data_IF_265715731924
#
_entry.id   IF_265715731924
#
_cell.length_a   1.000
_cell.length_b   1.000
_cell.length_c   1.000
_cell.angle_alpha   90.00
_cell.angle_beta   90.00
_cell.angle_gamma   90.00
#
_symmetry.space_group_name_H-M   'P 1'
#
loop_
_entity.id
_entity.type
_entity.pdbx_description
1 polymer ?
#
# COMPACT_ATOMS: atom_id res chain seq x y z
N UNK A 1 8.00 0.30 9.97
CA UNK A 1 8.07 -1.43 9.64
C UNK A 1 6.80 -1.81 10.02
N UNK A 2 6.69 -2.86 11.59
CA UNK A 2 5.20 -3.10 11.48
C UNK A 2 4.04 -2.51 11.21
N UNK A 3 3.94 -1.11 11.34
CA UNK A 3 2.65 -0.32 10.91
C UNK A 3 2.37 -0.46 9.79
N UNK A 4 3.03 -0.97 8.64
CA UNK A 4 3.06 -0.65 6.67
C UNK A 4 2.76 -2.28 6.44
N UNK A 5 2.54 -3.02 7.17
CA UNK A 5 2.05 -4.57 6.86
C UNK A 5 0.69 -4.34 6.19
N UNK A 6 0.73 -5.16 5.49
CA UNK A 6 -1.13 -5.11 4.37
C UNK A 6 -1.93 -5.80 5.32
N UNK A 7 -2.16 -6.55 6.18
CA UNK A 7 -3.08 -6.94 7.75
C UNK A 7 -3.04 -5.05 8.10
N UNK A 8 -2.40 -4.57 8.18
CA UNK A 8 -2.89 -3.41 9.22
C UNK A 8 -3.51 -2.65 8.39
N UNK A 9 -3.12 -2.11 7.60
CA UNK A 9 -3.95 -1.65 6.64
C UNK A 9 -5.55 -2.01 5.96
N UNK A 10 -5.96 -3.07 6.37
CA UNK A 10 -6.90 -4.13 6.20
C UNK A 10 -7.89 -3.62 7.50
N UNK A 11 -7.09 -3.45 8.78
CA UNK A 11 -7.61 -3.42 9.64
C UNK A 11 -8.23 -1.90 10.10
N UNK A 12 -6.95 -0.89 9.36
CA UNK A 12 -7.83 0.00 9.72
C UNK A 12 -8.85 0.72 8.84
N UNK A 13 -9.11 0.11 7.60
CA UNK A 13 -9.90 0.18 6.89
C UNK A 13 -11.56 -0.51 7.56
N UNK A 14 -10.98 -1.47 8.08
CA UNK A 14 -12.59 -1.85 8.96
C UNK A 14 -12.77 -1.22 10.15
N UNK A 15 -11.69 -0.70 10.73
CA UNK A 15 -12.11 0.58 11.95
C UNK A 15 -12.69 1.86 11.29
N UNK A 16 -12.54 1.85 10.10
CA UNK A 16 -13.15 3.52 9.49
C UNK A 16 -14.83 2.91 9.40
N UNK A 17 -14.60 1.96 8.94
CA UNK A 17 -15.79 1.42 8.18
C UNK A 17 -16.93 1.10 9.09
N UNK A 18 -16.05 0.73 10.10
CA UNK A 18 -17.26 0.45 11.75
C UNK A 18 -17.34 2.25 12.27
N UNK A 19 -16.17 2.76 12.03
CA UNK A 19 -16.96 3.82 13.18
C UNK A 19 -17.76 5.04 11.95
N UNK A 20 -17.46 4.95 10.70
CA UNK A 20 -18.22 5.85 9.85
C UNK A 20 -19.42 4.74 9.58
N UNK A 21 -20.10 4.11 10.37
CA UNK A 21 -20.92 3.02 10.11
C UNK A 21 -21.90 2.80 8.72
N UNK A 22 -20.22 2.35 7.88
CA UNK A 22 -20.70 1.75 6.85
C UNK A 22 -20.53 0.70 6.72
N UNK A 23 -21.80 -0.11 6.70
CA UNK A 23 -22.39 -1.69 6.29
C UNK A 23 -22.64 -1.86 4.78
N UNK A 24 -23.08 -1.01 4.45
CA UNK A 24 -23.75 -1.70 2.54
C UNK A 24 -22.46 -1.00 1.54
N UNK A 25 -21.73 -1.56 1.20
CA UNK A 25 -20.83 -1.23 0.25
C UNK A 25 -20.00 -1.62 -0.95
N UNK A 26 -19.53 -1.39 -1.93
CA UNK A 26 -18.95 -2.28 -2.86
C UNK A 26 -17.21 -1.68 -2.63
N UNK A 27 -16.64 -2.71 -2.48
CA UNK A 27 -14.96 -2.60 -2.56
C UNK A 27 -14.02 -1.99 -3.42
N UNK A 28 -13.60 -1.10 -3.98
CA UNK A 28 -12.90 -1.27 -5.45
C UNK A 28 -11.36 -0.54 -4.81
N UNK A 29 -10.68 -1.74 -5.05
CA UNK A 29 -9.47 -1.81 -5.19
C UNK A 29 -8.60 -1.37 -6.38
N UNK A 30 -7.66 -0.81 -6.11
CA UNK A 30 -7.06 0.14 -7.77
C UNK A 30 -5.05 -0.77 -7.17
N UNK A 31 -4.20 -1.16 -7.69
CA UNK A 31 -3.10 -1.28 -7.90
C UNK A 31 -2.91 -1.95 -6.02
N UNK A 32 -1.89 -1.15 -5.49
CA UNK A 32 -1.64 -1.82 -3.98
C UNK A 32 -2.89 -1.89 -3.17
N UNK A 33 -4.25 -0.90 -3.40
CA UNK A 33 -5.03 -0.94 -2.90
C UNK A 33 -5.95 -2.44 -3.29
N UNK A 34 -5.80 -2.81 -4.25
CA UNK A 34 -6.29 -3.95 -4.34
C UNK A 34 -5.75 -5.23 -3.61
N UNK A 35 -4.66 -5.43 -3.10
CA UNK A 35 -4.05 -5.96 -2.20
C UNK A 35 -4.71 -5.87 -0.71
N UNK A 36 -4.91 -4.61 -0.81
CA UNK A 36 -5.75 -4.55 0.73
C UNK A 36 -7.12 -4.89 0.47
N UNK A 37 -7.57 -4.80 -0.62
CA UNK A 37 -9.06 -4.96 -0.89
C UNK A 37 -8.96 -6.37 -0.30
N UNK A 38 -8.34 -7.51 -1.37
CA UNK A 38 -8.45 -8.89 -1.05
C UNK A 38 -8.29 -9.05 0.25
N UNK A 39 -7.23 -8.54 0.67
CA UNK A 39 -6.70 -9.19 2.30
C UNK A 39 -8.10 -8.82 3.21
N UNK A 40 -8.67 -7.90 3.02
CA UNK A 40 -10.00 -7.41 3.78
C UNK A 40 -11.14 -8.25 3.67
N UNK A 41 -11.27 -8.85 2.64
CA UNK A 41 -12.33 -9.28 2.17
C UNK A 41 -11.69 -11.10 2.86
N UNK A 42 -10.97 -11.01 3.07
CA UNK A 42 -10.16 -12.56 3.02
C UNK A 42 -10.71 -12.60 4.57
N UNK A 43 -10.53 -11.26 5.55
CA UNK A 43 -10.37 -11.46 6.95
C UNK A 43 -12.07 -10.83 7.18
N UNK A 44 -12.72 -10.45 6.47
CA UNK A 44 -14.26 -10.06 6.98
C UNK A 44 -14.98 -10.40 5.76
N UNK A 45 -15.51 -11.73 5.77
CA UNK A 45 -15.65 -12.42 4.72
C UNK A 45 -17.91 -11.79 5.09
N UNK A 46 -17.93 -11.86 3.91
CA UNK A 46 -19.36 -11.15 3.57
C UNK A 46 -19.82 -9.49 3.86
N UNK A 47 -18.74 -8.83 4.40
CA UNK A 47 -18.51 -7.27 4.71
C UNK A 47 -19.23 -6.16 3.46
N UNK A 48 -18.65 -6.52 2.32
CA UNK A 48 -18.62 -5.79 1.12
C UNK A 48 -19.67 -6.70 -0.12
N UNK A 49 -20.66 -5.82 -0.44
CA UNK A 49 -21.77 -6.33 -1.24
C UNK A 49 -21.16 -6.66 -2.64
N UNK A 50 -19.60 -6.18 -2.95
CA UNK A 50 -18.49 -6.52 -4.02
C UNK A 50 -17.73 -6.11 -3.62
N UNK A 51 -16.76 -7.02 -4.34
CA UNK A 51 -14.99 -6.60 -5.08
C UNK A 51 -15.12 -6.37 -5.90
N UNK A 52 -14.38 -4.89 -6.33
CA UNK A 52 -13.87 -4.77 -7.70
C UNK A 52 -12.33 -4.35 -7.80
N UNK A 53 -11.42 -5.09 -8.57
CA UNK A 53 -9.80 -5.03 -8.62
C UNK A 53 -9.35 -4.74 -9.91
N UNK A 54 -8.58 -3.42 -9.58
CA UNK A 54 -8.22 -2.95 -10.90
C UNK A 54 -6.82 -2.75 -10.54
N UNK A 55 -6.10 -3.45 -11.89
CA UNK A 55 -4.60 -3.63 -11.98
C UNK A 55 -4.04 -3.90 -10.76
N UNK A 56 -4.52 -4.90 -9.95
CA UNK A 56 -4.23 -5.40 -8.81
C UNK A 56 -3.35 -7.01 -8.96
N UNK A 57 -2.32 -7.18 -8.28
CA UNK A 57 -1.85 -8.81 -7.97
C UNK A 57 -1.75 -9.28 -6.90
N UNK A 58 -2.13 -10.58 -7.61
CA UNK A 58 -2.35 -12.06 -6.25
C UNK A 58 -1.28 -12.40 -5.38
N UNK A 59 0.18 -11.88 -6.00
CA UNK A 59 1.37 -12.33 -5.16
C UNK A 59 2.69 -11.59 -5.51
N UNK A 60 3.61 -11.62 -5.04
CA UNK A 60 4.61 -11.05 -5.51
C UNK A 60 4.84 -10.77 -6.87
N UNK A 61 5.42 -9.96 -7.31
CA UNK A 61 6.32 -10.03 -8.87
C UNK A 61 7.37 -10.99 -9.13
N UNK A 62 8.45 -11.23 -7.69
CA UNK A 62 9.67 -12.28 -8.04
C UNK A 62 9.24 -13.10 -7.74
N UNK A 63 7.52 -13.88 -6.92
CA UNK A 63 6.99 -15.04 -6.97
C UNK A 63 6.38 -15.88 -8.36
N UNK A 64 5.79 -14.56 -8.59
CA UNK A 64 5.22 -14.78 -10.30
C UNK A 64 6.43 -15.05 -11.41
N UNK A 65 7.94 -14.63 -10.94
CA UNK A 65 8.74 -14.73 -11.91
C UNK A 65 10.00 -16.05 -11.41
N UNK A 66 9.36 -16.36 -10.36
CA UNK A 66 9.93 -17.80 -9.62
C UNK A 66 11.20 -17.35 -9.44
N UNK A 67 11.69 -16.24 -8.59
CA UNK A 67 12.75 -15.74 -8.21
C UNK A 67 12.62 -14.99 -6.59
N UNK A 68 11.69 -15.93 -5.86
CA UNK A 68 11.52 -15.78 -4.78
C UNK A 68 13.01 -16.39 -3.61
N UNK A 69 13.93 -16.96 -4.16
CA UNK A 69 15.21 -16.68 -3.65
C UNK A 69 15.99 -15.42 -3.34
N UNK A 70 15.54 -14.53 -3.91
CA UNK A 70 16.23 -13.25 -3.65
C UNK A 70 15.47 -12.40 -3.03
N UNK A 71 14.15 -12.41 -2.54
CA UNK A 71 13.04 -11.59 -2.02
C UNK A 71 14.01 -11.47 -0.41
N UNK A 72 14.66 -12.19 0.39
CA UNK A 72 15.39 -12.09 1.09
C UNK A 72 16.39 -10.62 0.71
N UNK A 73 17.21 -10.82 -0.07
CA UNK A 73 18.48 -10.15 -0.23
C UNK A 73 17.54 -8.34 -0.59
N UNK A 74 16.79 -8.77 -1.32
CA UNK A 74 15.67 -7.26 -2.27
C UNK A 74 15.31 -6.64 -0.81
N UNK A 75 14.79 -7.59 0.21
CA UNK A 75 13.81 -7.08 1.73
C UNK A 75 14.96 -6.11 2.69
N UNK A 76 15.78 -7.16 2.55
CA UNK A 76 17.80 -6.79 3.29
C UNK A 76 17.82 -5.07 2.86
N UNK A 77 17.72 -4.95 1.00
CA UNK A 77 18.32 -3.71 0.84
C UNK A 77 17.31 -2.87 1.15
N UNK A 78 15.96 -2.66 0.85
CA UNK A 78 15.29 -1.92 0.88
C UNK A 78 14.93 -1.41 2.57
N UNK A 79 14.78 -2.72 3.47
CA UNK A 79 15.53 -2.05 4.67
C UNK A 79 16.22 -0.91 5.03
N UNK A 80 17.70 -1.59 4.62
CA UNK A 80 19.17 -0.74 4.57
C UNK A 80 18.63 0.67 3.91
N UNK A 81 17.80 0.93 3.12
CA UNK A 81 17.71 2.31 2.62
C UNK A 81 17.02 2.82 3.61
N UNK A 82 16.05 2.29 3.52
CA UNK A 82 14.36 2.55 5.04
C UNK A 82 15.73 3.26 6.21
N UNK A 83 16.43 2.02 6.53
CA UNK A 83 17.00 2.67 7.70
C UNK A 83 18.15 4.16 7.64
N UNK A 84 19.08 3.75 6.68
CA UNK A 84 19.51 4.71 6.55
C UNK A 84 18.67 6.41 6.25
N UNK A 85 17.27 6.75 5.40
CA UNK A 85 16.61 8.04 5.70
C UNK A 85 15.62 7.51 6.62
N UNK A 86 15.81 7.12 7.62
CA UNK A 86 14.65 7.29 8.97
C UNK A 86 15.04 8.56 9.61
N UNK A 87 15.71 9.70 9.33
CA UNK A 87 16.36 11.05 9.89
C UNK A 87 14.87 12.04 8.65
N UNK A 88 14.76 11.24 7.68
CA UNK A 88 13.76 11.97 7.32
C UNK A 88 12.60 12.45 7.35
N UNK A 89 12.07 12.92 8.75
CA UNK A 89 11.16 13.19 9.01
C UNK A 89 10.62 14.32 8.75
N UNK A 90 9.42 14.23 7.67
CA UNK A 90 8.46 15.26 7.26
C UNK A 90 7.52 15.96 8.40
N UNK A 91 7.97 17.17 8.42
CA UNK A 91 7.35 18.10 9.88
C UNK A 91 5.84 18.97 8.65
N UNK A 92 5.55 18.47 7.58
CA UNK A 92 4.58 18.81 6.70
C UNK A 92 4.73 17.97 5.37
N UNK A 93 3.11 17.25 5.54
CA UNK A 93 2.64 16.80 4.50
C UNK A 93 2.40 17.20 3.25
N UNK A 94 3.29 16.78 1.88
CA UNK A 94 2.97 17.34 0.68
C UNK A 94 1.52 16.32 0.26
N UNK A 95 0.28 17.21 0.24
CA UNK A 95 -0.99 16.35 -0.02
C UNK A 95 -1.38 16.70 -1.75
N UNK A 96 -1.70 15.30 -2.26
CA UNK A 96 -1.35 15.28 -3.51
C UNK A 96 -2.36 15.77 -4.40
N UNK A 97 -2.44 17.17 -4.92
CA UNK A 97 -3.38 17.67 -6.02
C UNK A 97 -4.11 17.10 -7.30
N UNK A 98 -5.18 16.15 -7.02
CA UNK A 98 -5.58 15.58 -8.34
C UNK A 98 -5.78 16.94 -9.44
N UNK A 99 -5.51 16.22 -10.44
CA UNK A 99 -5.56 17.20 -11.60
C UNK A 99 -4.32 18.15 -11.93
N UNK A 100 -3.78 18.09 -11.50
CA UNK A 100 -2.41 19.31 -11.05
C UNK A 100 -1.31 18.50 -11.45
N UNK A 101 -0.78 17.20 -11.85
CA UNK A 101 0.56 16.61 -12.11
C UNK A 101 0.65 16.59 -13.70
N UNK A 102 1.16 16.77 -14.65
CA UNK A 102 1.46 16.44 -16.03
C UNK A 102 2.32 15.22 -16.19
N UNK A 103 1.39 14.49 -16.59
CA UNK A 103 2.00 13.32 -17.30
C UNK A 103 2.44 12.26 -16.20
N UNK A 104 3.00 11.08 -16.83
CA UNK A 104 3.02 9.75 -15.34
C UNK A 104 4.04 9.93 -14.61
N UNK A 105 5.24 10.77 -14.56
CA UNK A 105 6.45 10.80 -14.07
C UNK A 105 6.43 11.81 -12.99
N UNK A 106 5.49 12.93 -13.47
CA UNK A 106 5.58 14.20 -12.28
C UNK A 106 3.98 13.52 -11.19
N UNK A 107 3.10 12.87 -12.06
CA UNK A 107 1.74 12.28 -10.92
C UNK A 107 2.81 11.48 -9.78
N UNK A 108 3.87 10.31 -10.39
CA UNK A 108 4.32 9.45 -9.76
C UNK A 108 5.53 10.34 -8.80
N UNK A 109 6.01 11.32 -8.96
CA UNK A 109 7.48 12.47 -8.15
C UNK A 109 6.68 13.05 -7.07
N UNK A 110 5.02 13.24 -7.26
CA UNK A 110 4.27 14.39 -6.63
C UNK A 110 3.57 13.29 -5.29
N UNK A 111 3.36 11.98 -6.14
CA UNK A 111 2.85 10.80 -4.91
C UNK A 111 3.91 10.35 -4.42
N UNK A 112 5.45 10.13 -4.54
CA UNK A 112 6.31 9.60 -3.39
C UNK A 112 7.09 11.11 -2.27
N UNK A 113 6.60 12.17 -3.33
CA UNK A 113 6.38 13.02 -1.96
C UNK A 113 5.30 13.41 -0.77
N UNK A 114 4.00 12.64 -1.41
CA UNK A 114 3.49 12.55 0.25
C UNK A 114 3.69 12.05 1.27
N UNK A 115 4.57 11.28 0.90
CA UNK A 115 5.11 10.75 2.38
C UNK A 115 6.47 10.34 2.53
N UNK A 116 6.77 10.14 3.86
CA UNK A 116 8.56 10.01 4.02
C UNK A 116 8.98 8.64 3.22
N UNK A 117 10.36 8.74 2.62
CA UNK A 117 10.94 7.77 1.42
C UNK A 117 11.19 5.99 2.24
N UNK A 118 11.10 6.18 4.12
CA UNK A 118 11.21 5.30 4.49
C UNK A 118 10.31 4.60 4.37
N UNK A 119 9.07 5.14 4.24
CA UNK A 119 7.37 4.64 4.64
C UNK A 119 7.07 4.23 2.87
N UNK A 120 7.91 4.33 1.90
CA UNK A 120 7.81 3.87 0.51
C UNK A 120 8.28 2.67 0.48
N UNK A 121 9.56 2.76 1.39
CA UNK A 121 11.11 1.20 1.46
C UNK A 121 10.21 0.05 2.16
N UNK A 122 9.19 0.22 3.20
CA UNK A 122 8.91 -0.56 3.88
C UNK A 122 7.74 -1.30 3.55
N UNK A 123 6.69 -0.35 2.78
CA UNK A 123 5.65 -0.78 1.80
C UNK A 123 6.41 -1.57 0.52
N UNK A 124 7.42 -1.42 0.30
CA UNK A 124 7.83 -2.71 -0.82
C UNK A 124 8.53 -3.71 -0.27
N UNK A 125 9.10 -3.47 1.14
CA UNK A 125 9.63 -4.39 1.91
C UNK A 125 8.84 -5.46 2.31
N UNK A 126 7.48 -4.91 2.36
CA UNK A 126 6.79 -6.18 3.42
C UNK A 126 6.25 -7.03 1.96
N UNK A 127 6.22 -8.03 2.15
CA UNK A 127 5.73 -9.17 1.86
C UNK A 127 4.18 -9.77 2.24
#
# INVERSE_FOLDING_TARGET
RELYRLSVFSDDLNRILKQEQIDNFILVGYSFGGQVAMDYAIRHPRSAQGLVLISANHANPLEYKHLKFLTPLFTGALNLLAYLLIWQKRKTYHYYRHGRAVGYWDSVRDGLRTMPLTVNFWLLANE
#
